data_IF_481371348400
#
_entry.id   IF_481371348400
#
_cell.length_a   1.000
_cell.length_b   1.000
_cell.length_c   1.000
_cell.angle_alpha   90.00
_cell.angle_beta   90.00
_cell.angle_gamma   90.00
#
_symmetry.space_group_name_H-M   'P 1'
#
loop_
_entity.id
_entity.type
_entity.pdbx_description
1 polymer ?
#
# COMPACT_ATOMS: atom_id res chain seq x y z
N UNK A 1 -15.55 21.42 -51.17
CA UNK A 1 -15.53 21.86 -49.63
C UNK A 1 -16.45 20.44 -48.73
N UNK A 2 -17.03 19.72 -49.33
CA UNK A 2 -17.51 18.79 -48.47
C UNK A 2 -16.86 17.24 -48.40
N UNK A 3 -16.21 17.10 -48.88
CA UNK A 3 -14.75 15.98 -48.28
C UNK A 3 -14.07 16.67 -47.42
N UNK A 4 -13.25 17.93 -47.23
CA UNK A 4 -12.78 18.47 -46.24
C UNK A 4 -13.33 18.56 -45.02
N UNK A 5 -14.67 19.37 -44.91
CA UNK A 5 -15.55 18.93 -43.81
C UNK A 5 -15.72 17.61 -43.03
N UNK A 6 -15.63 16.56 -44.17
CA UNK A 6 -15.78 14.81 -43.87
C UNK A 6 -14.55 14.53 -43.09
N UNK A 7 -13.30 15.21 -43.37
CA UNK A 7 -11.88 14.81 -42.95
C UNK A 7 -11.77 15.32 -41.54
N UNK A 8 -12.23 16.39 -41.26
CA UNK A 8 -12.10 17.22 -40.12
C UNK A 8 -12.91 16.53 -38.99
N UNK A 9 -14.34 16.04 -39.77
CA UNK A 9 -15.19 15.19 -38.16
C UNK A 9 -14.53 13.78 -38.13
N UNK A 10 -14.11 13.48 -39.30
CA UNK A 10 -13.29 12.36 -39.00
C UNK A 10 -12.17 12.31 -37.47
N UNK A 11 -11.62 13.18 -38.11
CA UNK A 11 -10.32 13.74 -37.41
C UNK A 11 -10.49 13.98 -35.53
N UNK A 12 -11.53 14.36 -35.64
CA UNK A 12 -11.83 15.01 -34.15
C UNK A 12 -13.09 13.78 -33.69
N UNK A 13 -13.38 13.18 -34.24
CA UNK A 13 -13.86 11.78 -33.85
C UNK A 13 -13.06 10.84 -33.37
N UNK A 14 -11.78 10.55 -34.34
CA UNK A 14 -10.56 9.98 -33.49
C UNK A 14 -9.64 10.17 -32.44
N UNK A 15 -9.65 11.62 -32.14
CA UNK A 15 -9.58 12.47 -30.59
C UNK A 15 -10.63 11.87 -30.11
N UNK A 16 -11.68 12.03 -29.68
CA UNK A 16 -12.88 11.84 -29.20
C UNK A 16 -12.75 10.49 -28.34
N UNK A 17 -12.27 9.21 -29.63
CA UNK A 17 -12.59 8.04 -29.27
C UNK A 17 -10.92 7.65 -28.23
N UNK A 18 -9.92 8.36 -28.56
CA UNK A 18 -8.84 8.28 -27.90
C UNK A 18 -8.66 8.97 -26.20
N UNK A 19 -9.62 9.89 -26.47
CA UNK A 19 -9.54 10.96 -25.55
C UNK A 19 -10.36 10.35 -23.86
N UNK A 20 -11.70 9.71 -24.50
CA UNK A 20 -12.28 9.51 -22.91
C UNK A 20 -11.71 8.13 -22.78
N UNK A 21 -11.05 6.93 -23.56
CA UNK A 21 -10.73 5.81 -22.68
C UNK A 21 -9.59 6.31 -21.94
N UNK A 22 -8.50 7.35 -22.50
CA UNK A 22 -7.60 7.80 -21.79
C UNK A 22 -7.93 8.65 -20.66
N UNK A 23 -8.73 9.44 -20.19
CA UNK A 23 -9.77 10.25 -19.23
C UNK A 23 -9.77 8.80 -18.26
N UNK A 24 -10.95 8.28 -18.71
CA UNK A 24 -11.27 7.02 -17.92
C UNK A 24 -10.14 6.56 -17.30
N UNK A 25 -9.11 6.12 -17.70
CA UNK A 25 -7.81 5.30 -17.37
C UNK A 25 -7.11 6.01 -16.58
N UNK A 26 -6.67 7.41 -16.79
CA UNK A 26 -6.44 8.52 -15.39
C UNK A 26 -7.01 8.54 -14.35
N UNK A 27 -8.60 8.58 -14.19
CA UNK A 27 -9.28 8.66 -13.13
C UNK A 27 -8.75 7.04 -12.22
N UNK A 28 -9.48 6.59 -13.54
CA UNK A 28 -8.80 4.83 -12.23
C UNK A 28 -7.21 4.72 -11.64
N UNK A 29 -6.84 5.24 -12.34
CA UNK A 29 -5.03 5.57 -11.95
C UNK A 29 -4.95 6.23 -10.47
N UNK A 30 -5.55 7.54 -10.41
CA UNK A 30 -5.79 8.40 -9.94
C UNK A 30 -6.45 7.82 -8.38
N UNK A 31 -7.95 7.23 -8.56
CA UNK A 31 -8.34 6.73 -7.42
C UNK A 31 -7.47 5.68 -6.83
N UNK A 32 -6.77 4.71 -7.42
CA UNK A 32 -6.21 3.29 -7.34
C UNK A 32 -4.64 3.86 -6.34
N UNK A 33 -4.66 4.89 -7.24
CA UNK A 33 -3.24 5.66 -6.31
C UNK A 33 -3.77 5.83 -4.70
N UNK A 34 -4.82 6.70 -4.77
CA UNK A 34 -5.71 7.66 -3.97
C UNK A 34 -5.71 6.35 -2.39
N UNK A 35 -6.41 5.59 -2.94
CA UNK A 35 -6.65 4.38 -2.13
C UNK A 35 -5.90 3.61 -1.85
N UNK A 36 -4.68 3.60 -2.76
CA UNK A 36 -3.38 2.47 -1.90
C UNK A 36 -2.29 3.17 -1.25
N UNK A 37 -2.03 4.83 -1.80
CA UNK A 37 -1.26 5.97 -1.03
C UNK A 37 -1.88 6.66 0.33
N UNK A 38 -2.69 7.18 -0.21
CA UNK A 38 -3.41 8.22 0.78
C UNK A 38 -3.91 7.69 2.00
N UNK A 39 -4.99 6.64 1.44
CA UNK A 39 -5.27 5.73 2.75
C UNK A 39 -4.67 5.41 4.10
N UNK A 40 -3.85 4.55 3.43
CA UNK A 40 -2.65 3.76 4.52
C UNK A 40 -2.21 5.33 5.08
N UNK A 41 -1.21 6.56 4.84
CA UNK A 41 -0.35 7.37 5.21
C UNK A 41 -1.80 8.42 6.16
N UNK A 42 -2.75 8.20 5.78
CA UNK A 42 -3.66 9.09 6.85
C UNK A 42 -4.24 8.19 7.86
N UNK A 43 -4.36 6.94 7.87
CA UNK A 43 -4.88 6.03 9.03
C UNK A 43 -3.51 6.07 9.68
N UNK A 44 -2.03 5.72 9.33
CA UNK A 44 -0.50 6.17 10.52
C UNK A 44 -0.64 6.85 10.58
N UNK A 45 -0.41 8.74 10.41
CA UNK A 45 -1.15 9.78 10.46
C UNK A 45 -2.04 10.02 11.95
N UNK A 46 -3.20 9.29 11.67
CA UNK A 46 -4.15 9.15 12.84
C UNK A 46 -3.86 8.27 14.05
N UNK A 47 -3.05 7.17 13.73
CA UNK A 47 -2.71 6.88 14.96
C UNK A 47 -1.46 6.94 15.63
N UNK A 48 -0.41 7.50 14.78
CA UNK A 48 0.81 8.38 15.09
C UNK A 48 0.45 9.54 16.11
N UNK A 49 -0.85 10.44 15.60
CA UNK A 49 -0.79 11.60 16.53
C UNK A 49 -2.11 10.91 18.14
N UNK A 50 -2.56 9.84 17.85
CA UNK A 50 -2.81 9.02 19.33
C UNK A 50 -1.82 8.37 19.94
N UNK A 51 -0.28 8.87 19.42
CA UNK A 51 0.67 8.28 20.47
C UNK A 51 0.73 6.54 20.09
N UNK A 52 0.29 6.36 18.85
CA UNK A 52 0.18 4.36 18.93
C UNK A 52 1.12 4.75 17.40
N UNK A 53 2.28 4.42 17.62
CA UNK A 53 3.57 4.52 16.87
C UNK A 53 3.54 2.83 16.36
N UNK A 54 3.58 2.76 14.86
CA UNK A 54 3.38 1.12 14.42
C UNK A 54 4.84 1.33 12.84
N UNK A 55 5.07 0.49 12.60
CA UNK A 55 5.82 0.19 11.28
C UNK A 55 5.41 0.95 10.49
N UNK A 56 6.21 1.72 9.00
CA UNK A 56 5.86 2.43 7.87
C UNK A 56 5.28 1.48 7.11
N UNK A 57 4.27 2.03 6.48
CA UNK A 57 3.16 1.19 5.31
C UNK A 57 4.22 0.90 4.05
N UNK A 58 3.99 -0.48 4.00
CA UNK A 58 5.46 -0.84 2.97
C UNK A 58 4.35 -1.61 1.57
N UNK A 59 4.38 -1.25 0.26
CA UNK A 59 3.72 -1.15 -0.86
C UNK A 59 3.75 -2.95 -1.10
N UNK A 60 2.17 -3.50 -1.33
CA UNK A 60 2.00 -4.97 -1.46
C UNK A 60 2.30 -6.36 -0.48
N UNK A 61 3.47 -6.15 0.03
CA UNK A 61 3.61 -7.13 1.19
C UNK A 61 3.44 -7.04 2.53
N UNK A 62 3.22 -5.55 2.61
CA UNK A 62 3.35 -5.22 4.30
C UNK A 62 4.63 -5.47 5.04
N UNK A 63 4.20 -5.85 6.22
CA UNK A 63 5.04 -6.25 7.19
C UNK A 63 5.17 -7.69 7.39
N UNK A 64 4.49 -8.71 6.99
CA UNK A 64 4.22 -9.80 6.75
C UNK A 64 5.74 -10.84 6.36
N UNK A 65 6.29 -10.21 5.58
CA UNK A 65 7.66 -10.68 5.35
C UNK A 65 8.73 -11.23 6.68
N UNK A 66 8.24 -9.32 6.99
CA UNK A 66 9.46 -9.52 8.59
C UNK A 66 8.48 -9.94 9.26
N UNK A 67 7.23 -10.28 9.61
CA UNK A 67 6.59 -11.25 10.68
C UNK A 67 6.76 -12.44 10.64
N UNK A 68 7.02 -12.80 9.44
CA UNK A 68 7.33 -14.36 9.37
C UNK A 68 9.14 -14.72 9.57
N UNK A 69 9.97 -13.79 9.08
CA UNK A 69 11.26 -13.78 9.33
C UNK A 69 11.52 -13.91 11.00
N UNK A 70 10.68 -13.18 12.00
CA UNK A 70 10.73 -12.88 13.25
C UNK A 70 10.20 -14.13 13.65
N UNK A 71 9.36 -14.75 13.97
CA UNK A 71 8.70 -16.12 14.07
C UNK A 71 9.80 -17.25 13.33
N UNK A 72 10.15 -17.27 12.46
CA UNK A 72 11.01 -18.44 12.34
C UNK A 72 12.62 -18.11 13.21
N UNK A 73 13.06 -17.01 13.36
CA UNK A 73 14.30 -16.65 14.37
C UNK A 73 13.74 -17.02 15.78
N UNK A 74 12.09 -16.62 16.26
CA UNK A 74 12.01 -16.80 17.53
C UNK A 74 11.67 -18.85 17.78
N UNK A 75 11.92 -19.43 16.06
CA UNK A 75 11.48 -20.72 16.82
C UNK A 75 12.34 -21.14 16.59
N UNK A 76 13.68 -20.49 15.40
CA UNK A 76 15.12 -21.30 15.76
C UNK A 76 15.98 -21.11 17.49
N UNK A 77 15.58 -20.23 17.34
CA UNK A 77 16.40 -19.45 19.35
C UNK A 77 15.79 -20.91 20.49
N UNK A 78 16.61 -21.71 21.10
CA UNK A 78 16.38 -22.64 22.09
C UNK A 78 15.59 -21.70 23.49
N UNK A 79 14.82 -22.52 23.79
CA UNK A 79 13.83 -21.85 25.10
C UNK A 79 14.65 -21.66 25.78
N UNK A 80 15.06 -20.17 26.44
CA UNK A 80 15.92 -20.15 27.55
C UNK A 80 14.53 -20.81 28.64
N UNK A 81 15.10 -21.04 30.29
CA UNK A 81 14.28 -21.40 31.21
C UNK A 81 14.09 -20.13 31.90
N UNK A 82 13.32 -19.45 31.16
CA UNK A 82 12.97 -18.03 31.45
C UNK A 82 11.43 -17.12 31.37
N UNK A 83 11.32 -17.02 32.53
CA UNK A 83 9.70 -16.60 32.98
C UNK A 83 8.87 -15.78 31.70
N UNK A 84 10.04 -15.07 30.84
CA UNK A 84 9.16 -14.49 29.64
C UNK A 84 9.30 -15.17 28.10
N UNK A 85 8.09 -15.50 27.93
CA UNK A 85 7.63 -16.64 27.06
C UNK A 85 7.33 -15.84 25.91
N UNK A 86 7.10 -14.31 26.24
CA UNK A 86 6.04 -13.57 25.60
C UNK A 86 7.12 -13.40 23.77
N UNK A 87 8.62 -12.93 23.95
CA UNK A 87 9.47 -13.04 22.65
C UNK A 87 9.18 -14.05 21.78
N UNK A 88 8.79 -15.68 22.26
CA UNK A 88 8.50 -16.36 21.30
C UNK A 88 6.77 -17.12 20.99
N UNK A 89 6.29 -16.35 21.78
CA UNK A 89 4.80 -16.89 21.31
C UNK A 89 4.30 -15.45 19.67
N UNK A 90 4.60 -14.44 20.37
CA UNK A 90 4.95 -13.06 19.31
C UNK A 90 5.76 -12.30 19.72
N UNK A 91 6.71 -12.87 18.64
CA UNK A 91 7.72 -11.96 18.35
C UNK A 91 8.08 -10.68 17.46
N UNK A 92 6.90 -11.03 17.02
CA UNK A 92 6.87 -8.99 16.17
C UNK A 92 6.23 -8.07 17.24
N UNK A 93 4.84 -8.46 18.21
CA UNK A 93 4.56 -7.81 18.73
C UNK A 93 6.15 -7.49 20.00
N UNK A 94 6.58 -8.13 20.38
CA UNK A 94 7.53 -7.46 21.31
C UNK A 94 8.32 -6.88 20.51
N UNK A 95 9.22 -7.06 19.64
CA UNK A 95 9.78 -6.39 18.75
C UNK A 95 8.93 -4.78 18.49
N UNK A 96 8.16 -4.46 18.28
CA UNK A 96 7.43 -3.72 18.01
C UNK A 96 7.23 -2.68 19.00
N UNK A 97 6.64 -2.94 20.30
CA UNK A 97 6.43 -2.51 21.32
C UNK A 97 8.09 -1.97 21.66
N UNK A 98 8.98 -2.38 22.12
CA UNK A 98 10.32 -1.99 21.85
C UNK A 98 10.64 -0.60 20.96
N UNK A 99 10.45 -1.18 19.71
CA UNK A 99 11.23 -0.36 18.56
C UNK A 99 10.26 1.20 18.79
N UNK A 100 9.15 1.12 18.69
CA UNK A 100 7.72 2.44 18.36
C UNK A 100 7.05 2.77 19.61
#
# INVERSE_FOLDING_TARGET
MDSVVREEKKSDLMELVILVPCCFFLVALLKFLYDYLWVPLRIQRMMNSQGIKGPPYRFIHGNSKEVARMEQEALSKRMALTDDIFPKVLPHFYTWINRY
#
